data_IF_144151574339
#
_entry.id   IF_144151574339
#
_cell.length_a   1.000
_cell.length_b   1.000
_cell.length_c   1.000
_cell.angle_alpha   90.00
_cell.angle_beta   90.00
_cell.angle_gamma   90.00
#
_symmetry.space_group_name_H-M   'P 1'
#
loop_
_entity.id
_entity.type
_entity.pdbx_description
1 polymer ?
#
# COMPACT_ATOMS: atom_id res chain seq x y z
N UNK A 1 -7.32 3.01 3.48
CA UNK A 1 -7.24 2.59 1.62
C UNK A 1 -6.56 1.14 2.31
N UNK A 2 -6.65 0.90 1.14
CA UNK A 2 -6.16 -0.23 0.56
C UNK A 2 -4.76 -0.01 -0.74
N UNK A 3 -3.67 -0.16 -0.72
CA UNK A 3 -2.29 -0.38 -2.13
C UNK A 3 -1.65 -2.08 -1.82
N UNK A 4 -0.47 -2.23 -2.83
CA UNK A 4 0.16 -2.68 -3.10
C UNK A 4 1.62 -2.13 -2.14
N UNK A 5 1.88 -2.69 -1.55
CA UNK A 5 3.00 -2.33 -0.85
C UNK A 5 4.29 -3.63 -1.24
N UNK A 6 5.36 -3.35 -1.66
CA UNK A 6 6.52 -3.18 -1.66
C UNK A 6 7.82 -2.52 -0.83
N UNK A 7 8.75 -3.87 -0.18
CA UNK A 7 9.56 -3.55 0.47
C UNK A 7 10.74 -2.89 0.02
N UNK A 8 11.30 -2.09 -0.13
CA UNK A 8 12.64 -1.65 -0.46
C UNK A 8 13.96 -2.27 0.39
N UNK A 9 15.14 -1.58 0.07
CA UNK A 9 16.41 -1.59 0.89
C UNK A 9 16.17 -0.55 1.65
N UNK A 10 17.02 -0.32 2.70
CA UNK A 10 17.20 0.56 3.88
C UNK A 10 15.47 1.38 4.16
N UNK A 11 14.60 0.37 4.46
CA UNK A 11 13.33 0.77 5.32
C UNK A 11 12.30 1.28 4.89
N UNK A 12 12.63 1.32 2.98
CA UNK A 12 11.44 2.42 2.15
C UNK A 12 10.25 1.64 1.65
N UNK A 13 9.14 2.14 1.62
CA UNK A 13 8.15 0.97 1.33
C UNK A 13 7.06 1.76 -0.15
N UNK A 14 7.11 1.12 -1.26
CA UNK A 14 6.96 1.97 -2.35
C UNK A 14 5.55 1.17 -2.23
N UNK A 15 4.61 2.08 -2.21
CA UNK A 15 2.91 2.03 -2.15
C UNK A 15 2.27 2.24 -3.82
N UNK A 16 1.91 1.10 -4.32
CA UNK A 16 1.28 1.28 -5.80
C UNK A 16 0.20 1.16 -5.92
N UNK A 17 -0.63 1.77 -6.24
CA UNK A 17 -2.37 1.61 -7.01
C UNK A 17 -2.58 0.61 -8.03
N UNK A 18 -3.31 -0.45 -7.59
CA UNK A 18 -3.71 -1.40 -8.93
C UNK A 18 -4.41 -0.16 -10.27
N UNK A 19 -4.56 0.74 -10.08
CA UNK A 19 -5.44 1.85 -11.31
C UNK A 19 -3.93 2.34 -11.69
N UNK A 20 -3.61 2.38 -12.73
CA UNK A 20 -2.73 2.92 -13.42
C UNK A 20 -2.68 4.25 -13.72
N UNK A 21 -3.97 5.27 -13.44
CA UNK A 21 -4.11 6.68 -13.33
C UNK A 21 -3.10 7.36 -12.29
N UNK A 22 -2.78 6.68 -10.70
CA UNK A 22 -1.88 7.42 -10.04
C UNK A 22 -0.72 6.56 -10.09
N UNK A 23 0.16 7.64 -9.57
CA UNK A 23 0.99 7.90 -9.09
C UNK A 23 1.72 6.76 -8.30
N UNK A 24 2.96 6.05 -7.93
CA UNK A 24 3.47 5.44 -6.76
C UNK A 24 4.24 6.36 -6.02
N UNK A 25 4.08 6.24 -4.41
CA UNK A 25 4.51 7.20 -3.70
C UNK A 25 5.09 6.13 -2.68
N UNK A 26 6.64 7.02 -2.12
CA UNK A 26 7.67 6.10 -1.28
C UNK A 26 7.06 6.47 0.25
N UNK A 27 7.00 5.79 0.99
CA UNK A 27 7.24 6.29 2.64
C UNK A 27 8.64 5.62 2.92
N UNK A 28 9.25 6.35 4.07
CA UNK A 28 10.83 5.83 4.54
C UNK A 28 10.23 5.41 5.96
N UNK A 29 10.31 4.39 6.09
CA UNK A 29 10.27 3.77 7.75
C UNK A 29 11.57 4.27 8.88
N UNK A 30 12.33 4.62 8.39
CA UNK A 30 13.44 5.29 9.27
C UNK A 30 13.13 6.89 9.69
N UNK A 31 12.56 7.29 8.83
CA UNK A 31 12.13 8.57 8.91
C UNK A 31 10.69 8.85 10.50
N UNK A 32 11.48 8.66 11.37
CA UNK A 32 10.98 8.98 12.58
C UNK A 32 9.18 9.83 12.79
N UNK A 33 9.00 10.68 12.17
CA UNK A 33 8.20 12.11 11.47
C UNK A 33 7.65 11.14 10.91
N UNK A 34 7.45 9.52 10.16
CA UNK A 34 6.05 9.20 9.44
C UNK A 34 5.43 8.34 10.31
N UNK A 35 3.95 9.40 9.83
CA UNK A 35 2.86 8.60 10.37
C UNK A 35 2.57 7.66 9.29
N UNK A 36 2.89 6.31 9.57
CA UNK A 36 2.49 4.95 8.80
C UNK A 36 2.04 3.92 9.69
N UNK A 37 1.02 3.26 9.42
CA UNK A 37 1.00 1.89 9.91
C UNK A 37 0.14 0.64 9.02
N UNK A 38 0.35 -0.35 9.07
CA UNK A 38 0.16 -1.49 8.02
C UNK A 38 -1.04 -2.25 9.12
N UNK A 39 -2.55 -1.68 8.99
CA UNK A 39 -3.34 -2.41 10.22
C UNK A 39 -3.97 -3.96 9.48
N UNK A 40 -3.59 -4.54 8.58
CA UNK A 40 -3.83 -5.97 8.26
C UNK A 40 -3.35 -6.46 6.56
N UNK A 41 -3.46 -7.33 6.54
CA UNK A 41 -3.17 -8.08 5.16
C UNK A 41 -4.50 -8.43 4.52
N UNK A 42 -4.63 -7.92 2.91
CA UNK A 42 -5.73 -8.04 2.38
C UNK A 42 -5.89 -10.08 2.11
N UNK A 43 -6.51 -10.73 2.35
CA UNK A 43 -6.57 -12.19 1.73
C UNK A 43 -7.28 -12.48 1.18
N UNK A 44 -8.53 -11.77 0.63
CA UNK A 44 -9.60 -12.02 -0.20
C UNK A 44 -10.06 -10.67 -0.80
N UNK A 45 -10.89 -11.07 -2.20
CA UNK A 45 -11.25 -9.83 -2.83
C UNK A 45 -12.84 -10.62 -3.66
N UNK A 46 -13.48 -9.89 -3.02
CA UNK A 46 -15.17 -10.56 -3.59
C UNK A 46 -15.87 -9.20 -4.55
N UNK A 47 -16.93 -9.67 -5.46
CA UNK A 47 -18.04 -8.72 -6.05
C UNK A 47 -19.05 -9.09 -6.17
N UNK A 48 -19.64 -8.55 -5.57
CA UNK A 48 -21.35 -8.55 -5.43
C UNK A 48 -22.20 -8.78 -7.10
N UNK A 49 -21.85 -9.78 -7.68
CA UNK A 49 -22.81 -10.41 -8.67
C UNK A 49 -24.24 -9.66 -8.31
N UNK A 50 -24.86 -8.71 -9.19
CA UNK A 50 -26.62 -8.53 -8.72
C UNK A 50 -27.16 -9.74 -9.43
N UNK A 51 -28.31 -9.64 -8.99
CA UNK A 51 -29.31 -10.60 -9.21
C UNK A 51 -30.27 -10.11 -10.33
#
# INVERSE_FOLDING_TARGET
MVKRLQRQPKGIIRVTSDDPAYDPFLVNLADESTDFAVLGRVVWIGHKLGA
#
